data_IF_503413459385
#
_entry.id   IF_503413459385
#
_cell.length_a   1.000
_cell.length_b   1.000
_cell.length_c   1.000
_cell.angle_alpha   90.00
_cell.angle_beta   90.00
_cell.angle_gamma   90.00
#
_symmetry.space_group_name_H-M   'P 1'
#
loop_
_entity.id
_entity.type
_entity.pdbx_description
1 polymer ?
#
# COMPACT_ATOMS: atom_id res chain seq x y z
N UNK A 1 -6.40 12.02 13.92
CA UNK A 1 -5.72 10.52 13.36
C UNK A 1 -5.33 10.63 12.18
N UNK A 2 -3.97 9.87 12.64
CA UNK A 2 -3.27 10.33 11.66
C UNK A 2 -3.44 9.70 10.01
N UNK A 3 -3.48 10.05 8.66
CA UNK A 3 -4.08 9.84 7.58
C UNK A 3 -3.64 8.59 7.04
N UNK A 4 -2.71 7.89 7.61
CA UNK A 4 -2.98 6.90 7.27
C UNK A 4 -3.14 5.85 7.79
N UNK A 5 -3.62 5.84 8.70
CA UNK A 5 -4.91 5.06 9.18
C UNK A 5 -6.11 5.09 9.07
N UNK A 6 -6.35 5.46 7.94
CA UNK A 6 -7.78 5.69 7.24
C UNK A 6 -7.75 4.10 6.22
N UNK A 7 -6.40 3.78 6.17
CA UNK A 7 -6.46 2.65 4.77
C UNK A 7 -6.41 1.16 5.95
N UNK A 8 -7.09 0.35 4.71
CA UNK A 8 -8.14 -0.88 4.89
C UNK A 8 -6.63 -2.17 6.11
N UNK A 9 -5.40 -1.95 5.49
CA UNK A 9 -4.61 -2.54 5.83
C UNK A 9 -3.49 -1.92 6.79
N UNK A 10 -3.93 -0.74 7.06
CA UNK A 10 -3.18 -0.06 8.55
C UNK A 10 -3.61 -0.55 10.11
N UNK A 11 -2.92 -0.89 10.99
CA UNK A 11 -3.09 -0.81 12.23
C UNK A 11 -2.52 0.41 13.01
N UNK A 12 -3.61 -0.06 14.12
CA UNK A 12 -3.00 0.57 15.53
C UNK A 12 -2.53 0.14 16.10
N UNK A 13 -1.10 0.48 17.20
CA UNK A 13 -0.75 -0.23 18.16
C UNK A 13 -1.38 0.52 19.46
N UNK A 14 -1.62 -0.28 20.58
CA UNK A 14 -2.56 0.54 21.37
C UNK A 14 -1.51 -0.01 22.79
N UNK A 15 -0.07 -0.50 22.63
CA UNK A 15 0.75 -1.00 23.69
C UNK A 15 1.91 -0.02 24.77
N UNK A 16 0.84 1.70 24.94
CA UNK A 16 1.77 2.58 25.49
C UNK A 16 0.79 3.65 25.72
N UNK A 17 1.40 4.35 26.28
CA UNK A 17 0.72 5.88 26.21
C UNK A 17 -0.45 6.40 25.35
N UNK A 18 0.72 6.58 24.30
CA UNK A 18 -0.20 6.91 22.85
C UNK A 18 -0.74 5.91 21.48
N UNK A 19 -1.71 5.57 21.25
CA UNK A 19 -1.99 4.87 19.74
C UNK A 19 -0.97 5.37 18.59
N UNK A 20 0.01 4.00 18.41
CA UNK A 20 1.21 4.40 17.48
C UNK A 20 0.59 3.92 15.76
N UNK A 21 0.28 4.25 15.17
CA UNK A 21 0.09 3.31 13.76
C UNK A 21 1.26 3.04 13.25
N UNK A 22 0.49 1.33 12.86
CA UNK A 22 1.12 0.40 11.82
C UNK A 22 1.14 0.55 10.16
N UNK A 23 2.05 0.64 9.70
CA UNK A 23 1.76 1.40 8.57
C UNK A 23 1.56 0.05 7.35
N UNK A 24 1.43 -1.31 8.30
CA UNK A 24 1.72 -2.52 7.38
C UNK A 24 0.87 -3.67 8.56
N UNK A 25 -0.56 -3.54 8.60
CA UNK A 25 -1.03 -5.13 9.16
C UNK A 25 -2.19 -5.58 8.62
N UNK A 26 -1.87 -5.83 7.50
CA UNK A 26 -3.00 -6.80 6.16
C UNK A 26 -3.48 -7.60 6.84
N UNK A 27 -4.94 -8.18 6.46
CA UNK A 27 -5.60 -9.02 6.51
C UNK A 27 -5.33 -10.38 5.48
N UNK A 28 -4.72 -11.03 6.20
CA UNK A 28 -4.37 -12.22 5.36
C UNK A 28 -5.23 -13.60 5.24
N UNK A 29 -5.65 -13.73 4.36
CA UNK A 29 -7.04 -15.15 4.15
C UNK A 29 -6.49 -16.34 3.93
N UNK A 30 -5.02 -16.39 3.62
CA UNK A 30 -4.40 -17.58 3.11
C UNK A 30 -4.27 -18.59 2.01
N UNK A 31 -5.48 -17.76 1.20
CA UNK A 31 -5.16 -17.95 0.12
C UNK A 31 -4.89 -17.43 -0.87
N UNK A 32 -3.88 -17.87 -1.76
CA UNK A 32 -3.06 -16.90 -2.58
C UNK A 32 -3.33 -16.13 -3.16
N UNK A 33 -4.61 -16.58 -4.24
CA UNK A 33 -5.28 -15.60 -5.10
C UNK A 33 -5.70 -14.68 -4.48
N UNK A 34 -6.50 -14.39 -3.11
CA UNK A 34 -7.38 -13.53 -2.69
C UNK A 34 -6.42 -12.33 -1.94
N UNK A 35 -5.53 -13.05 -1.41
CA UNK A 35 -4.25 -12.58 -1.03
C UNK A 35 -3.90 -11.43 -2.03
N UNK A 36 -3.18 -12.07 -3.02
CA UNK A 36 -2.84 -11.01 -4.23
C UNK A 36 -3.85 -9.78 -4.33
N UNK A 37 -5.56 -10.42 -4.98
CA UNK A 37 -6.44 -9.39 -4.98
C UNK A 37 -6.06 -8.09 -3.85
N UNK A 38 -5.82 -8.76 -2.40
CA UNK A 38 -5.69 -7.87 -0.87
C UNK A 38 -4.58 -6.78 -1.46
N UNK A 39 -4.03 -7.28 -1.60
CA UNK A 39 -2.62 -6.46 -2.02
C UNK A 39 -2.50 -5.76 -3.43
N UNK A 40 -3.34 -5.92 -4.26
CA UNK A 40 -3.73 -4.83 -5.35
C UNK A 40 -4.58 -3.79 -4.47
N UNK A 41 -5.78 -4.52 -4.13
CA UNK A 41 -6.69 -3.18 -3.52
C UNK A 41 -6.44 -2.16 -2.50
N UNK A 42 -5.01 -3.01 -1.93
CA UNK A 42 -4.52 -1.93 -0.64
C UNK A 42 -3.59 -0.51 -1.44
N UNK A 43 -2.81 -0.96 -2.23
CA UNK A 43 -1.80 -0.26 -3.32
C UNK A 43 -2.88 1.01 -3.99
N UNK A 44 -4.09 0.96 -4.66
CA UNK A 44 -5.46 1.18 -4.92
C UNK A 44 -5.62 2.43 -3.82
N UNK A 45 -5.87 1.72 -2.36
CA UNK A 45 -5.98 3.06 -1.37
C UNK A 45 -5.11 3.62 -0.83
N UNK A 46 -4.31 3.40 -0.88
CA UNK A 46 -2.99 4.48 -0.51
C UNK A 46 -2.43 5.12 -1.74
N UNK A 47 -2.44 4.81 -2.91
CA UNK A 47 -2.09 5.92 -4.06
C UNK A 47 -3.47 6.87 -4.03
N UNK A 48 -4.56 6.75 -4.02
CA UNK A 48 -5.68 7.45 -3.40
C UNK A 48 -5.33 8.65 -2.20
N UNK A 49 -5.07 8.08 -1.26
CA UNK A 49 -4.60 9.00 -0.39
C UNK A 49 -3.47 9.43 -0.97
N UNK A 50 -2.34 9.11 -1.26
CA UNK A 50 -1.20 9.80 -1.76
C UNK A 50 -1.50 11.31 -2.71
N UNK A 51 -2.26 10.71 -3.77
CA UNK A 51 -2.67 11.87 -4.70
C UNK A 51 -3.65 12.60 -3.53
N UNK A 52 -5.28 12.45 -2.77
CA UNK A 52 -5.57 13.31 -2.13
C UNK A 52 -4.43 14.18 -1.34
N UNK A 53 -3.68 13.83 -0.59
CA UNK A 53 -2.77 14.55 0.46
C UNK A 53 -1.76 15.13 0.12
N UNK A 54 -1.36 14.90 -1.63
CA UNK A 54 -0.43 15.37 -2.39
C UNK A 54 0.94 14.88 -1.62
N UNK A 55 1.28 14.09 -1.21
CA UNK A 55 2.27 13.48 -0.71
C UNK A 55 2.78 12.10 -0.39
N UNK A 56 3.97 11.36 -1.66
CA UNK A 56 3.80 10.56 -1.95
C UNK A 56 4.98 9.90 -0.86
N UNK A 57 5.39 10.36 -0.19
CA UNK A 57 6.02 9.65 1.10
C UNK A 57 5.32 8.78 1.38
N UNK A 58 4.19 8.71 1.57
CA UNK A 58 3.13 7.39 2.48
C UNK A 58 3.60 6.12 2.09
N UNK A 59 4.19 5.94 0.86
CA UNK A 59 4.71 4.69 -0.33
C UNK A 59 5.66 3.80 0.80
N UNK A 60 6.88 5.21 0.53
CA UNK A 60 7.79 4.74 1.60
C UNK A 60 7.98 4.10 2.94
N UNK A 61 6.71 4.69 3.45
CA UNK A 61 6.69 4.44 4.74
C UNK A 61 5.81 2.73 4.71
N UNK A 62 4.82 2.67 3.60
CA UNK A 62 4.41 1.31 3.65
C UNK A 62 5.32 0.40 3.32
N UNK A 63 6.05 1.14 2.55
CA UNK A 63 7.73 -0.36 2.30
C UNK A 63 8.31 -1.10 3.56
N UNK A 64 8.57 0.20 3.96
CA UNK A 64 9.86 0.43 4.87
C UNK A 64 9.40 -1.28 6.26
N UNK A 65 7.51 -0.85 6.39
CA UNK A 65 6.85 -1.40 7.04
C UNK A 65 6.92 -2.90 6.59
N UNK A 66 6.35 -3.00 5.58
CA UNK A 66 6.38 -4.39 4.78
C UNK A 66 8.03 -5.13 4.87
N UNK A 67 9.22 -4.22 4.67
CA UNK A 67 10.54 -4.75 4.83
C UNK A 67 11.09 -5.25 5.80
N UNK A 68 10.50 -4.36 7.09
CA UNK A 68 10.29 -4.65 8.39
C UNK A 68 9.71 -5.75 8.96
N UNK A 69 8.50 -6.38 8.13
CA UNK A 69 7.53 -7.38 9.08
C UNK A 69 8.14 -8.88 8.27
N UNK A 70 8.95 -8.91 7.32
CA UNK A 70 9.82 -9.92 6.51
C UNK A 70 8.95 -10.73 5.50
N UNK A 71 7.93 -10.27 5.38
CA UNK A 71 6.66 -11.46 4.54
C UNK A 71 6.67 -11.13 3.77
N UNK A 72 6.76 -11.67 2.75
CA UNK A 72 6.88 -11.77 1.07
C UNK A 72 5.91 -12.79 0.62
N UNK A 73 4.59 -12.39 0.70
CA UNK A 73 3.68 -13.78 -0.19
C UNK A 73 2.51 -12.87 -0.84
N UNK A 74 1.45 -13.36 -0.94
CA UNK A 74 0.46 -13.30 -2.10
C UNK A 74 0.17 -11.61 -1.67
N UNK A 75 -0.41 -11.20 -0.14
CA UNK A 75 -0.69 -9.68 -0.05
C UNK A 75 0.36 -8.62 -0.72
N UNK A 76 2.12 -9.07 -0.81
CA UNK A 76 2.76 -7.69 -0.82
C UNK A 76 3.30 -8.44 -2.52
N UNK A 77 2.99 -9.57 -2.95
CA UNK A 77 3.21 -9.54 -4.35
C UNK A 77 2.09 -8.78 -5.35
N UNK A 78 0.77 -8.96 -4.66
CA UNK A 78 0.00 -8.03 -5.30
C UNK A 78 -0.37 -6.70 -5.33
N UNK A 79 0.13 -6.03 -4.08
CA UNK A 79 0.57 -4.67 -3.94
C UNK A 79 1.80 -4.74 -5.12
N UNK A 80 2.69 -5.31 -4.83
CA UNK A 80 3.76 -4.60 -6.02
C UNK A 80 3.85 -4.93 -7.41
N UNK A 81 2.73 -5.46 -7.65
CA UNK A 81 1.83 -5.68 -8.75
C UNK A 81 1.42 -4.71 -9.45
N UNK A 82 0.36 -4.01 -8.78
CA UNK A 82 -0.35 -3.06 -8.55
C UNK A 82 0.14 -1.73 -8.91
N UNK A 83 1.55 -1.96 -8.40
CA UNK A 83 2.70 -0.23 -8.46
C UNK A 83 3.19 -0.68 -9.80
N UNK A 84 3.48 -1.83 -10.10
CA UNK A 84 4.02 -1.75 -11.60
C UNK A 84 3.56 -1.77 -12.62
N UNK A 85 1.90 -1.91 -12.59
CA UNK A 85 1.18 -1.68 -13.77
C UNK A 85 0.73 -0.24 -13.78
N UNK A 86 0.33 0.19 -12.28
CA UNK A 86 0.15 1.59 -12.56
C UNK A 86 1.21 2.61 -13.44
N UNK A 87 2.78 2.41 -12.56
CA UNK A 87 3.43 2.88 -13.40
C UNK A 87 4.06 2.83 -14.87
N UNK A 88 3.34 1.04 -15.29
CA UNK A 88 3.79 1.53 -16.87
C UNK A 88 2.32 2.23 -17.35
N UNK A 89 1.33 2.11 -17.30
CA UNK A 89 -0.18 2.92 -17.40
C UNK A 89 0.32 4.74 -17.78
N UNK A 90 1.04 5.10 -16.26
CA UNK A 90 1.40 6.51 -16.50
C UNK A 90 2.41 6.81 -17.42
N UNK A 91 3.59 5.72 -18.09
CA UNK A 91 4.51 6.35 -18.68
C UNK A 91 4.24 6.15 -20.08
N UNK A 92 3.27 5.17 -20.44
CA UNK A 92 1.98 4.72 -21.82
C UNK A 92 1.69 6.06 -22.12
N UNK A 93 0.53 6.98 -21.22
CA UNK A 93 0.07 8.14 -21.05
C UNK A 93 1.17 9.03 -21.08
N UNK A 94 1.64 9.25 -20.86
CA UNK A 94 2.87 10.57 -20.73
C UNK A 94 3.53 10.30 -22.36
N UNK A 95 3.61 9.39 -22.70
CA UNK A 95 4.25 9.16 -24.20
C UNK A 95 2.96 9.42 -25.43
N UNK A 96 2.17 9.12 -24.77
CA UNK A 96 1.06 9.30 -25.76
C UNK A 96 0.70 10.93 -26.00
N UNK A 97 0.55 11.57 -24.94
CA UNK A 97 0.66 13.21 -25.07
C UNK A 97 1.60 14.24 -25.47
N UNK A 98 2.87 13.12 -26.14
CA UNK A 98 3.99 14.20 -26.96
C UNK A 98 4.06 13.20 -28.22
N UNK A 99 3.18 12.66 -28.94
CA UNK A 99 3.14 12.37 -30.05
C UNK A 99 1.76 13.27 -30.87
#
# INVERSE_FOLDING_TARGET
>A
MPKLAALSFVGTDASGDYPKVVPWQPKRSGDYGRDCAAGRSYYVELHNLMLLENNPTFLARVISAQVAGGVWEGVEIGFTQAMAERLLAAEAKAQSLAA
#
